data_IF_466180476511
#
_entry.id   IF_466180476511
#
_cell.length_a   1.000
_cell.length_b   1.000
_cell.length_c   1.000
_cell.angle_alpha   90.00
_cell.angle_beta   90.00
_cell.angle_gamma   90.00
#
_symmetry.space_group_name_H-M   'P 1'
#
loop_
_entity.id
_entity.type
_entity.pdbx_description
1 polymer ?
#
# COMPACT_ATOMS: atom_id res chain seq x y z
N UNK A 1 -32.86 29.58 -3.03
CA UNK A 1 -32.74 29.32 -1.94
C UNK A 1 -32.01 28.07 -1.77
N UNK A 2 -31.02 28.33 -0.24
CA UNK A 2 -29.89 27.30 0.00
C UNK A 2 -29.93 25.87 -0.02
N UNK A 3 -28.69 25.78 -0.02
CA UNK A 3 -28.42 24.09 0.14
C UNK A 3 -29.19 23.36 0.88
N UNK A 4 -28.97 21.75 0.70
CA UNK A 4 -28.74 20.72 1.91
C UNK A 4 -28.14 19.68 1.55
N UNK A 5 -26.74 19.64 1.56
CA UNK A 5 -25.85 18.42 1.73
C UNK A 5 -26.12 17.32 2.29
N UNK A 6 -26.38 16.49 2.06
CA UNK A 6 -26.20 14.94 2.73
C UNK A 6 -24.56 14.55 2.60
N UNK A 7 -24.49 14.63 3.85
CA UNK A 7 -23.11 14.32 4.16
C UNK A 7 -22.65 13.00 4.19
N UNK A 8 -21.71 13.05 3.95
CA UNK A 8 -21.61 10.99 3.61
C UNK A 8 -20.75 10.90 5.68
N UNK A 9 -21.70 10.27 6.10
CA UNK A 9 -21.41 9.82 7.39
C UNK A 9 -19.77 9.02 7.67
N UNK A 10 -18.98 9.65 8.17
CA UNK A 10 -17.99 8.65 7.98
C UNK A 10 -17.82 6.79 8.22
N UNK A 11 -17.74 6.47 7.66
CA UNK A 11 -17.22 4.89 7.45
C UNK A 11 -15.56 5.18 8.22
N UNK A 12 -15.35 5.47 9.72
CA UNK A 12 -14.42 5.46 10.43
C UNK A 12 -14.59 4.38 11.31
N UNK A 13 -15.07 3.39 11.13
CA UNK A 13 -14.89 2.17 11.75
C UNK A 13 -13.82 0.70 11.05
N UNK A 14 -13.07 0.39 11.96
CA UNK A 14 -12.24 -0.34 10.64
C UNK A 14 -13.27 -1.92 10.46
N UNK A 15 -13.23 -1.66 9.52
CA UNK A 15 -13.75 -3.00 8.69
C UNK A 15 -13.43 -3.98 8.90
N UNK A 16 -14.05 -5.09 9.88
CA UNK A 16 -13.61 -6.71 10.36
C UNK A 16 -13.42 -7.07 8.70
N UNK A 17 -12.69 -7.52 8.25
CA UNK A 17 -12.45 -8.12 7.07
C UNK A 17 -12.01 -9.43 7.08
N UNK A 18 -11.72 -10.50 6.05
CA UNK A 18 -11.21 -11.58 6.11
C UNK A 18 -10.38 -11.93 5.27
N UNK A 19 -9.18 -12.18 5.86
CA UNK A 19 -7.94 -12.26 4.43
C UNK A 19 -7.70 -13.89 4.15
N UNK A 20 -6.94 -13.93 2.78
CA UNK A 20 -6.72 -15.54 2.80
C UNK A 20 -5.08 -15.52 2.83
N UNK A 21 -4.71 -16.24 4.30
CA UNK A 21 -3.64 -16.09 4.55
C UNK A 21 -2.62 -17.77 4.19
N UNK A 22 -2.09 -17.75 3.24
CA UNK A 22 -1.29 -18.77 2.95
C UNK A 22 0.10 -19.09 3.50
N UNK A 23 0.58 -20.05 4.09
CA UNK A 23 1.49 -20.65 5.04
C UNK A 23 2.02 -21.95 4.47
N UNK A 24 3.27 -22.39 4.24
CA UNK A 24 3.90 -24.01 4.78
C UNK A 24 3.68 -24.23 6.13
N UNK A 25 3.09 -25.60 6.16
CA UNK A 25 3.32 -26.65 7.12
C UNK A 25 4.30 -27.52 7.81
N UNK A 26 4.54 -27.57 8.38
CA UNK A 26 5.80 -28.74 9.27
C UNK A 26 6.07 -29.27 8.28
N UNK A 27 5.20 -29.86 7.13
CA UNK A 27 5.38 -30.93 6.37
C UNK A 27 5.75 -30.06 4.78
N UNK A 28 5.79 -29.00 5.02
CA UNK A 28 6.21 -27.94 3.86
C UNK A 28 5.02 -28.09 2.92
N UNK A 29 3.83 -28.49 3.41
CA UNK A 29 2.45 -28.36 2.46
C UNK A 29 1.96 -27.12 2.52
N UNK A 30 1.36 -26.15 1.21
CA UNK A 30 0.43 -25.13 1.35
C UNK A 30 -0.73 -25.16 1.98
N UNK A 31 -0.67 -24.59 3.12
CA UNK A 31 -2.30 -24.49 3.78
C UNK A 31 -2.49 -22.70 3.72
N UNK A 32 -4.13 -22.76 3.18
CA UNK A 32 -4.71 -21.88 3.44
C UNK A 32 -5.36 -21.74 4.35
N UNK A 33 -5.66 -20.15 5.48
CA UNK A 33 -6.53 -20.08 6.30
C UNK A 33 -7.27 -18.77 5.94
N UNK A 34 -8.47 -18.65 6.42
CA UNK A 34 -9.33 -17.36 6.57
C UNK A 34 -9.12 -16.76 8.03
N UNK A 35 -8.30 -15.58 8.21
CA UNK A 35 -8.03 -14.96 9.12
C UNK A 35 -8.93 -13.87 9.36
N UNK A 36 -9.06 -13.54 10.67
CA UNK A 36 -9.52 -11.92 10.98
C UNK A 36 -8.56 -11.12 10.96
N UNK A 37 -8.97 -9.76 9.81
CA UNK A 37 -7.93 -9.09 9.23
C UNK A 37 -8.88 -7.92 9.73
N UNK A 38 -8.16 -7.18 11.30
CA UNK A 38 -8.49 -5.53 11.64
C UNK A 38 -7.64 -4.82 10.74
N UNK A 39 -8.09 -4.16 9.30
CA UNK A 39 -7.42 -3.61 8.49
C UNK A 39 -8.04 -2.38 9.30
N UNK A 40 -7.28 -1.63 10.42
CA UNK A 40 -7.22 -0.21 10.28
C UNK A 40 -6.37 0.96 9.46
N UNK A 41 -6.98 1.06 8.16
CA UNK A 41 -6.57 1.64 7.07
C UNK A 41 -5.63 3.39 7.41
N UNK A 42 -6.37 4.07 8.21
CA UNK A 42 -5.77 4.92 9.40
C UNK A 42 -3.95 4.32 9.98
N UNK A 43 -4.32 3.39 10.52
CA UNK A 43 -2.92 2.73 11.51
C UNK A 43 -1.63 2.52 10.32
N UNK A 44 -2.24 1.87 8.90
CA UNK A 44 -1.34 1.22 8.10
C UNK A 44 -0.87 2.96 7.30
N UNK A 45 -1.93 3.41 6.77
CA UNK A 45 -1.63 4.93 6.37
C UNK A 45 0.02 5.61 7.23
N UNK A 46 -0.59 5.81 8.52
CA UNK A 46 0.16 6.48 9.75
C UNK A 46 1.37 6.35 9.47
N UNK A 47 1.32 4.68 9.92
CA UNK A 47 2.70 3.70 9.80
C UNK A 47 3.54 4.25 8.31
N UNK A 48 2.76 4.12 7.24
CA UNK A 48 4.05 3.90 6.27
C UNK A 48 4.38 5.91 6.22
N UNK A 49 3.19 6.53 6.61
CA UNK A 49 3.90 8.40 6.60
C UNK A 49 5.13 8.13 7.13
N UNK A 50 4.83 7.38 8.36
CA UNK A 50 6.09 7.85 9.36
C UNK A 50 7.39 6.95 8.82
N UNK A 51 7.43 6.43 7.62
CA UNK A 51 8.52 5.49 6.80
C UNK A 51 8.48 5.92 5.54
N UNK A 52 7.32 6.96 5.25
CA UNK A 52 7.96 7.81 3.73
C UNK A 52 8.84 8.74 4.55
N UNK A 53 10.13 8.62 3.92
CA UNK A 53 11.12 9.42 4.40
C UNK A 53 11.84 9.88 2.48
N UNK A 54 11.98 11.19 2.30
CA UNK A 54 13.11 11.52 1.56
C UNK A 54 14.07 11.64 2.17
N UNK A 55 14.52 11.22 3.05
CA UNK A 55 16.07 11.59 3.86
C UNK A 55 16.63 10.22 3.67
N UNK A 56 17.31 9.73 3.32
CA UNK A 56 17.96 8.13 3.22
C UNK A 56 19.41 8.38 3.44
N UNK A 57 20.21 7.62 4.32
CA UNK A 57 21.74 7.84 4.09
C UNK A 57 22.48 7.38 2.96
N UNK A 58 23.35 7.20 2.35
CA UNK A 58 24.06 6.45 1.45
C UNK A 58 24.35 5.15 1.74
N UNK A 59 23.69 4.26 0.84
CA UNK A 59 23.70 2.65 1.22
C UNK A 59 22.90 2.04 1.61
N UNK A 60 22.09 3.07 2.76
CA UNK A 60 21.05 2.02 3.30
C UNK A 60 19.97 1.80 1.85
N UNK A 61 19.57 0.62 2.27
CA UNK A 61 18.23 -0.19 1.14
C UNK A 61 16.71 0.17 1.54
N UNK A 62 16.26 0.52 0.23
CA UNK A 62 14.60 1.08 0.54
C UNK A 62 13.81 0.14 -0.38
N UNK A 63 12.82 0.07 -0.65
CA UNK A 63 12.28 -0.76 -1.33
C UNK A 63 11.48 0.22 -2.27
N UNK A 64 11.60 0.59 -3.35
CA UNK A 64 10.95 1.32 -4.71
C UNK A 64 9.60 1.35 -4.84
N UNK A 65 8.35 2.22 -4.61
CA UNK A 65 7.25 1.67 -5.21
C UNK A 65 6.50 2.70 -6.65
N UNK A 66 5.48 2.26 -6.92
CA UNK A 66 5.54 2.71 -7.96
C UNK A 66 4.49 3.64 -7.57
N UNK A 67 4.21 5.27 -7.81
CA UNK A 67 3.55 6.00 -6.97
C UNK A 67 2.24 5.85 -7.28
N UNK A 68 1.80 5.52 -8.71
CA UNK A 68 0.37 5.68 -8.96
C UNK A 68 -0.24 4.74 -7.56
N UNK A 69 0.20 3.46 -7.52
CA UNK A 69 -0.06 2.56 -6.43
C UNK A 69 0.01 3.12 -5.11
N UNK A 70 0.74 3.73 -4.90
CA UNK A 70 1.10 4.46 -3.55
C UNK A 70 -0.22 5.58 -3.47
N UNK A 71 -0.52 6.38 -4.63
CA UNK A 71 -1.84 7.13 -4.45
C UNK A 71 -3.16 6.58 -4.45
N UNK A 72 -3.02 5.40 -5.20
CA UNK A 72 -4.43 4.21 -4.88
C UNK A 72 -4.46 4.08 -3.48
N UNK A 73 -3.67 3.24 -3.21
CA UNK A 73 -3.50 2.92 -1.70
C UNK A 73 -4.15 3.99 -0.73
N UNK A 74 -3.35 5.52 -0.78
CA UNK A 74 -3.24 6.63 -0.10
C UNK A 74 -5.42 6.83 0.21
N UNK A 75 -5.80 6.76 -0.91
CA UNK A 75 -6.94 7.01 -1.25
C UNK A 75 -7.93 6.05 -1.07
N UNK A 76 -7.12 4.53 -0.91
CA UNK A 76 -7.86 4.00 -0.05
C UNK A 76 -8.14 3.80 1.59
N UNK A 77 -6.88 4.07 2.14
CA UNK A 77 -6.61 4.32 3.52
C UNK A 77 -7.05 5.28 4.28
N UNK A 78 -6.65 6.66 3.41
CA UNK A 78 -7.31 7.85 4.06
C UNK A 78 -8.72 7.99 3.54
N UNK A 79 -9.27 7.69 2.58
CA UNK A 79 -10.40 7.92 2.17
C UNK A 79 -11.74 6.95 1.99
N UNK A 80 -11.01 5.78 2.64
CA UNK A 80 -11.73 4.39 2.19
C UNK A 80 -12.33 4.25 1.18
N UNK A 81 -11.43 4.44 0.11
CA UNK A 81 -11.76 4.52 -1.48
C UNK A 81 -11.77 3.27 -1.95
N UNK A 82 -11.49 2.40 -3.09
CA UNK A 82 -11.50 0.89 -3.29
C UNK A 82 -9.75 0.41 -2.93
N UNK A 83 -9.87 -0.62 -2.68
CA UNK A 83 -8.65 -1.26 -2.13
C UNK A 83 -7.87 -1.70 -3.49
N UNK A 84 -6.66 -0.78 -3.94
CA UNK A 84 -5.48 -1.16 -4.94
C UNK A 84 -5.23 -2.68 -4.57
N UNK A 85 -4.93 -2.98 -5.83
CA UNK A 85 -4.86 -4.38 -5.94
C UNK A 85 -3.63 -4.40 -5.48
N UNK A 86 -2.84 -5.52 -5.62
CA UNK A 86 -1.36 -6.29 -5.45
C UNK A 86 -0.48 -5.21 -5.75
N UNK A 87 0.62 -4.83 -5.07
CA UNK A 87 1.72 -4.01 -5.16
C UNK A 87 2.37 -4.34 -6.43
N UNK A 88 2.25 -3.80 -7.49
CA UNK A 88 2.65 -3.37 -8.89
C UNK A 88 3.73 -2.63 -9.39
N UNK A 89 5.26 -3.25 -9.60
CA UNK A 89 6.32 -2.24 -9.79
C UNK A 89 6.37 -2.44 -11.35
N UNK A 90 5.37 -2.92 -12.17
CA UNK A 90 5.75 -3.03 -13.71
C UNK A 90 5.93 -1.72 -14.64
N UNK A 91 5.76 -0.49 -14.23
CA UNK A 91 5.87 0.70 -14.69
C UNK A 91 7.22 1.26 -14.49
N UNK A 92 8.01 0.35 -13.60
CA UNK A 92 8.97 0.16 -12.99
C UNK A 92 10.21 0.03 -13.51
N UNK A 93 9.81 -1.25 -14.23
CA UNK A 93 10.58 -1.96 -15.33
C UNK A 93 10.41 -2.05 -16.41
N UNK A 94 11.65 -2.59 -17.37
CA UNK A 94 11.82 -2.52 -18.78
C UNK A 94 10.92 -3.89 -19.09
N UNK A 95 10.99 -4.68 -20.79
CA UNK A 95 10.09 -5.81 -20.82
C UNK A 95 10.88 -6.98 -19.84
N UNK A 96 12.29 -7.08 -19.66
CA UNK A 96 13.24 -7.86 -19.31
C UNK A 96 13.16 -7.88 -17.68
N UNK A 97 12.52 -6.99 -17.15
CA UNK A 97 12.47 -6.96 -15.54
C UNK A 97 13.49 -5.95 -14.85
N UNK A 98 14.38 -5.56 -15.59
CA UNK A 98 15.42 -4.74 -14.96
C UNK A 98 14.73 -3.56 -14.80
N UNK A 99 15.98 -2.58 -14.33
CA UNK A 99 14.71 -1.02 -13.75
C UNK A 99 15.29 0.12 -14.70
N UNK A 100 14.10 0.52 -14.87
CA UNK A 100 14.09 1.98 -16.39
C UNK A 100 15.10 2.84 -15.78
N UNK A 101 15.93 3.20 -16.51
CA UNK A 101 16.68 4.39 -16.76
C UNK A 101 16.26 5.79 -16.26
N UNK A 102 14.69 5.96 -16.71
CA UNK A 102 14.57 7.60 -17.08
C UNK A 102 13.30 7.64 -15.90
N UNK A 103 13.83 6.81 -14.53
CA UNK A 103 12.59 7.22 -13.68
C UNK A 103 13.28 8.49 -12.37
N UNK A 104 12.25 8.98 -12.15
CA UNK A 104 12.72 10.20 -11.74
C UNK A 104 11.94 9.93 -10.01
N UNK A 105 12.59 10.20 -8.92
CA UNK A 105 12.00 9.86 -7.98
C UNK A 105 10.87 10.76 -7.27
N UNK A 106 9.72 10.67 -6.38
CA UNK A 106 8.32 11.28 -6.23
C UNK A 106 7.80 11.65 -7.58
N UNK A 107 8.24 11.52 -8.50
CA UNK A 107 7.22 11.22 -10.14
C UNK A 107 6.75 9.94 -10.27
N UNK A 108 7.47 9.27 -10.54
CA UNK A 108 7.69 7.85 -10.92
C UNK A 108 7.42 6.65 -9.81
N UNK A 109 8.02 6.64 -8.87
CA UNK A 109 8.34 6.06 -7.33
C UNK A 109 8.51 7.13 -6.01
N UNK A 110 8.44 6.12 -5.01
CA UNK A 110 8.00 6.57 -4.10
C UNK A 110 9.70 5.52 -3.09
N UNK A 111 10.31 5.58 -2.12
CA UNK A 111 10.85 5.06 -1.68
C UNK A 111 10.68 5.01 -0.21
N UNK A 112 10.25 3.19 0.34
CA UNK A 112 9.77 2.81 1.82
C UNK A 112 10.61 2.29 2.07
N UNK A 113 11.33 3.07 3.44
CA UNK A 113 12.16 2.32 4.09
C UNK A 113 11.56 0.79 5.16
N UNK A 114 12.63 0.06 5.17
CA UNK A 114 12.82 -1.35 5.52
C UNK A 114 12.27 -1.17 6.87
N UNK A 115 11.43 -1.85 7.61
CA UNK A 115 11.04 -1.45 9.08
C UNK A 115 11.47 -3.17 9.72
#
# INVERSE_FOLDING_TARGET
>A
GAAQGKGKKGLLDGGKGQLRRNYYDHHGMIRCQWVDFFHDGHQEFNLVKEHESMTFEPGEPVFAVHTRWVGEWVSFAALGDWQPGPITNHHLLEKDGTIREDLVASRDWRALKKW
#
